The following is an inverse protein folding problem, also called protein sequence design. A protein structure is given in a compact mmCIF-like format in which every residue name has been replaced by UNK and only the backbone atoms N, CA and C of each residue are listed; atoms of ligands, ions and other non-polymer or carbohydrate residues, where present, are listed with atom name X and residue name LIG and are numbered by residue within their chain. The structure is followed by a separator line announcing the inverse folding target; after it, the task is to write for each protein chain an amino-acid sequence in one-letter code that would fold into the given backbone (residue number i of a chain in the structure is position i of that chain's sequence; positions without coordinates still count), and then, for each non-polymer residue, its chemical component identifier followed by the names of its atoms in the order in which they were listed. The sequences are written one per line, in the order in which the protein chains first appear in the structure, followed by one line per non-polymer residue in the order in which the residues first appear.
data_IF_672022018137
#
_entry.id   IF_672022018137
#
_cell.length_a   1.000
_cell.length_b   1.000
_cell.length_c   1.000
_cell.angle_alpha   90.00
_cell.angle_beta   90.00
_cell.angle_gamma   90.00
#
_symmetry.space_group_name_H-M   'P 1'
#
loop_
_entity.id
_entity.type
_entity.pdbx_description
1 polymer ?
#
# COMPACT_ATOMS: atom_id res chain seq x y z
N UNK A 1 18.45 -41.94 43.15
CA UNK A 1 16.61 -42.50 43.17
C UNK A 1 16.44 -40.95 44.29
N UNK A 2 15.44 -39.67 43.19
CA UNK A 2 15.46 -38.91 43.67
C UNK A 2 13.91 -38.64 43.25
N UNK A 3 12.68 -38.72 43.73
CA UNK A 3 11.82 -38.78 43.07
C UNK A 3 11.41 -37.41 43.08
N UNK A 4 11.13 -36.72 41.97
CA UNK A 4 10.26 -35.41 42.06
C UNK A 4 8.75 -35.31 42.19
N UNK A 5 7.86 -34.92 43.06
CA UNK A 5 6.32 -34.54 43.17
C UNK A 5 6.16 -34.07 42.62
N UNK A 6 5.23 -34.26 41.48
CA UNK A 6 4.70 -33.06 40.69
C UNK A 6 3.77 -32.24 41.37
N UNK A 7 3.46 -30.97 41.81
CA UNK A 7 2.41 -30.20 41.96
C UNK A 7 1.09 -29.58 41.13
N UNK A 8 0.03 -30.23 41.41
CA UNK A 8 -1.01 -29.73 40.06
C UNK A 8 -1.32 -28.60 41.27
N UNK A 9 -2.17 -27.38 40.94
CA UNK A 9 -2.14 -26.10 41.07
C UNK A 9 -3.53 -26.41 40.50
N UNK A 10 -4.64 -26.78 41.10
CA UNK A 10 -6.28 -26.81 40.51
C UNK A 10 -6.49 -24.77 40.27
N UNK A 11 -6.88 -24.28 39.49
CA UNK A 11 -7.92 -22.92 39.28
C UNK A 11 -9.13 -23.30 39.60
N UNK A 12 -9.64 -22.64 40.42
CA UNK A 12 -11.00 -22.79 41.18
C UNK A 12 -11.56 -21.44 39.98
N UNK A 13 -12.36 -21.52 39.40
CA UNK A 13 -13.53 -20.54 38.10
C UNK A 13 -14.74 -20.56 39.15
N UNK A 14 -14.44 -19.29 39.33
CA UNK A 14 -15.31 -18.20 40.44
C UNK A 14 -16.17 -18.27 39.31
N UNK A 15 -17.30 -18.40 39.20
CA UNK A 15 -18.24 -17.56 38.57
C UNK A 15 -19.22 -16.25 39.68
N UNK A 16 -18.90 -14.95 38.80
CA UNK A 16 -20.14 -14.17 39.73
C UNK A 16 -20.66 -13.31 38.41
N UNK A 17 -21.61 -13.64 38.24
CA UNK A 17 -22.80 -13.05 38.02
C UNK A 17 -23.13 -11.38 38.80
N UNK A 18 -23.27 -10.30 38.36
CA UNK A 18 -23.72 -9.15 38.67
C UNK A 18 -24.23 -8.49 37.54
N UNK A 19 -25.53 -8.53 37.43
CA UNK A 19 -26.57 -7.78 36.56
C UNK A 19 -26.84 -6.36 37.42
N UNK A 20 -26.09 -5.15 36.63
CA UNK A 20 -26.88 -3.85 36.93
C UNK A 20 -27.03 -3.32 36.08
N UNK A 21 -28.50 -3.23 35.75
CA UNK A 21 -29.08 -2.13 34.51
C UNK A 21 -29.42 -0.68 35.60
N UNK A 22 -28.78 0.42 34.67
CA UNK A 22 -28.91 1.87 35.26
C UNK A 22 -29.02 2.42 33.96
N UNK A 23 -30.25 2.76 33.97
CA UNK A 23 -31.17 4.11 32.90
C UNK A 23 -30.99 5.09 32.61
N UNK A 24 -29.22 6.30 32.80
CA UNK A 24 -29.13 7.58 32.92
C UNK A 24 -29.25 8.00 31.71
N UNK A 25 -30.89 8.66 31.32
CA UNK A 25 -30.62 10.01 30.37
C UNK A 25 -30.12 11.09 31.02
N UNK A 26 -28.64 11.85 30.17
CA UNK A 26 -28.33 13.52 30.25
C UNK A 26 -29.04 13.81 29.08
N UNK A 27 -29.76 14.82 29.63
CA UNK A 27 -30.60 15.80 28.38
C UNK A 27 -29.56 17.12 28.35
N UNK A 28 -28.92 16.98 27.56
CA UNK A 28 -27.65 18.62 27.77
C UNK A 28 -29.03 19.65 26.80
N UNK A 29 -29.05 20.69 27.56
CA UNK A 29 -29.66 22.11 27.52
C UNK A 29 -28.72 22.88 26.78
N UNK A 30 -29.10 23.40 25.87
CA UNK A 30 -28.13 24.16 24.87
C UNK A 30 -27.66 25.62 25.66
N UNK A 31 -26.55 26.06 25.28
CA UNK A 31 -26.67 27.22 25.83
C UNK A 31 -26.14 28.45 24.41
N UNK A 32 -27.32 28.85 23.68
CA UNK A 32 -27.00 30.35 22.85
C UNK A 32 -25.95 31.50 23.34
N UNK A 33 -25.26 31.33 22.42
CA UNK A 33 -24.36 33.02 22.33
C UNK A 33 -23.29 32.96 22.06
N UNK A 34 -23.23 33.83 20.63
CA UNK A 34 -22.23 35.04 20.30
C UNK A 34 -21.93 34.62 18.96
N UNK A 35 -22.76 35.83 17.71
CA UNK A 35 -22.23 35.77 16.91
C UNK A 35 -21.11 37.08 16.30
N UNK A 36 -19.98 36.28 16.32
CA UNK A 36 -18.69 37.34 16.17
C UNK A 36 -18.87 37.46 14.12
N UNK A 37 -19.06 38.56 13.96
CA UNK A 37 -18.57 38.84 12.40
C UNK A 37 -17.72 39.51 12.13
N UNK A 38 -17.13 38.32 11.24
CA UNK A 38 -16.10 38.46 10.66
C UNK A 38 -15.84 39.04 9.32
N UNK A 39 -15.43 40.02 9.16
CA UNK A 39 -15.32 40.38 7.45
C UNK A 39 -14.79 39.89 7.09
N UNK A 40 -15.22 39.50 5.85
CA UNK A 40 -13.98 38.84 4.52
C UNK A 40 -13.66 40.34 4.06
N UNK A 41 -11.66 40.77 3.81
CA UNK A 41 -11.39 41.39 2.85
C UNK A 41 -11.29 40.93 1.33
N UNK A 42 -11.84 41.54 0.72
CA UNK A 42 -11.75 41.63 -0.84
C UNK A 42 -10.52 41.09 -1.41
N UNK A 43 -10.77 39.73 -2.26
CA UNK A 43 -9.42 39.56 -3.30
C UNK A 43 -9.21 40.66 -4.15
N UNK A 44 -8.34 40.40 -4.78
CA UNK A 44 -8.01 41.31 -5.60
C UNK A 44 -7.55 40.97 -6.65
N UNK A 45 -8.29 41.20 -8.04
CA UNK A 45 -8.40 40.26 -9.12
C UNK A 45 -6.55 40.30 -9.62
N UNK A 46 -6.19 39.64 -10.07
CA UNK A 46 -4.39 39.65 -10.92
C UNK A 46 -4.77 39.70 -12.61
N UNK A 47 -5.23 41.14 -12.92
CA UNK A 47 -4.99 41.37 -14.90
C UNK A 47 -4.58 40.37 -15.20
N UNK A 48 -4.53 39.70 -16.55
CA UNK A 48 -3.75 38.66 -16.87
C UNK A 48 -3.44 39.14 -18.25
N UNK A 49 -2.17 39.53 -18.00
CA UNK A 49 -1.39 40.31 -19.46
C UNK A 49 -0.51 39.25 -20.14
N UNK A 50 -1.73 39.06 -21.76
CA UNK A 50 -1.05 38.07 -22.54
C UNK A 50 0.38 39.32 -23.24
N UNK A 51 1.02 38.09 -23.22
CA UNK A 51 2.81 38.49 -24.16
C UNK A 51 2.00 37.87 -25.58
N UNK A 52 1.70 38.18 -26.81
CA UNK A 52 1.87 38.03 -28.20
C UNK A 52 2.99 37.79 -28.22
N UNK A 53 3.61 36.86 -28.45
CA UNK A 53 4.52 36.47 -29.63
C UNK A 53 4.61 36.90 -30.74
N UNK A 54 5.53 37.31 -31.57
CA UNK A 54 5.54 37.67 -33.20
C UNK A 54 6.27 36.34 -33.77
N UNK A 55 6.03 36.11 -34.68
CA UNK A 55 5.68 35.03 -35.90
C UNK A 55 7.11 35.22 -36.35
N UNK A 56 7.93 34.73 -36.36
CA UNK A 56 9.42 34.84 -37.33
C UNK A 56 9.07 34.19 -38.13
N UNK A 57 9.37 34.94 -39.72
CA UNK A 57 8.87 34.48 -40.68
C UNK A 57 10.71 34.09 -41.42
N UNK A 58 10.91 32.57 -41.21
CA UNK A 58 12.01 31.86 -42.08
C UNK A 58 12.09 31.62 -43.22
N UNK A 59 12.87 32.18 -43.73
CA UNK A 59 12.53 32.13 -45.11
C UNK A 59 14.14 31.08 -45.68
N UNK A 60 13.71 30.04 -45.94
CA UNK A 60 14.57 29.06 -46.86
C UNK A 60 14.78 28.93 -47.71
N UNK A 61 16.45 29.26 -48.36
CA UNK A 61 17.16 29.33 -49.30
C UNK A 61 16.68 28.40 -50.57
N UNK A 62 17.03 27.94 -51.58
CA UNK A 62 16.37 26.73 -52.67
C UNK A 62 17.45 26.29 -52.52
N UNK A 63 18.15 25.15 -52.56
CA UNK A 63 19.17 24.22 -52.67
C UNK A 63 19.42 24.40 -54.27
N UNK A 64 20.72 23.65 -54.84
CA UNK A 64 21.01 23.96 -56.23
C UNK A 64 20.85 22.61 -56.91
N UNK A 65 19.85 22.12 -57.99
CA UNK A 65 19.42 21.02 -58.75
C UNK A 65 21.19 20.58 -58.98
N UNK A 66 21.40 19.31 -58.42
CA UNK A 66 22.16 18.38 -59.05
C UNK A 66 21.68 17.20 -59.85
N UNK A 67 21.98 17.29 -61.45
CA UNK A 67 21.28 16.15 -61.94
C UNK A 67 22.46 14.41 -61.84
N UNK A 68 20.98 13.90 -61.51
CA UNK A 68 21.75 13.07 -60.92
C UNK A 68 22.28 11.66 -62.28
N UNK A 69 22.81 11.12 -62.37
CA UNK A 69 23.42 9.90 -63.58
C UNK A 69 22.50 8.67 -62.79
N UNK A 70 21.42 8.22 -63.80
CA UNK A 70 21.07 7.23 -63.36
C UNK A 70 22.10 5.77 -64.17
N UNK A 71 22.22 5.22 -62.73
CA UNK A 71 22.81 3.74 -63.29
C UNK A 71 22.07 2.87 -62.82
N UNK A 72 21.62 2.10 -63.90
CA UNK A 72 20.50 1.00 -63.51
C UNK A 72 20.64 -0.25 -62.80
N UNK A 73 19.58 -0.07 -61.51
CA UNK A 73 20.51 -1.36 -60.39
C UNK A 73 19.94 -2.82 -61.15
N UNK A 74 20.90 -3.58 -61.21
CA UNK A 74 21.56 -5.30 -60.58
C UNK A 74 20.37 -5.82 -60.11
N UNK A 75 19.22 -6.23 -60.21
CA UNK A 75 17.83 -6.78 -59.35
C UNK A 75 18.90 -7.87 -58.54
N UNK A 76 19.37 -7.85 -57.66
CA UNK A 76 19.77 -9.53 -56.98
C UNK A 76 18.80 -9.50 -55.76
N UNK A 77 17.70 -10.71 -56.50
CA UNK A 77 16.64 -11.15 -55.43
C UNK A 77 17.47 -12.01 -54.45
N UNK A 78 17.42 -11.74 -53.49
CA UNK A 78 17.96 -12.71 -52.22
C UNK A 78 16.54 -12.60 -51.29
N UNK A 79 16.14 -14.11 -51.74
CA UNK A 79 15.15 -14.76 -50.66
C UNK A 79 15.65 -14.79 -49.36
N UNK A 80 15.24 -13.65 -48.46
CA UNK A 80 15.24 -13.94 -47.07
C UNK A 80 14.20 -14.79 -46.56
N UNK A 81 14.18 -16.01 -46.37
CA UNK A 81 14.03 -16.80 -45.63
C UNK A 81 13.57 -16.55 -43.59
N UNK A 82 12.14 -15.73 -43.93
CA UNK A 82 11.49 -15.37 -42.77
C UNK A 82 11.58 -16.18 -41.81
N UNK A 83 11.81 -16.60 -40.59
CA UNK A 83 11.75 -17.62 -39.66
C UNK A 83 10.89 -17.04 -39.21
N UNK A 84 9.46 -17.52 -38.74
CA UNK A 84 8.49 -16.79 -37.95
C UNK A 84 9.14 -16.86 -36.41
N UNK A 85 8.65 -15.69 -35.99
CA UNK A 85 9.21 -15.10 -34.64
C UNK A 85 8.45 -16.47 -33.56
N UNK A 86 9.27 -16.86 -33.01
CA UNK A 86 8.78 -18.10 -31.79
C UNK A 86 8.13 -17.16 -30.96
N UNK A 87 6.94 -17.26 -30.60
CA UNK A 87 5.91 -16.22 -29.61
C UNK A 87 6.52 -17.15 -28.26
N UNK A 88 7.20 -17.15 -27.43
CA UNK A 88 7.53 -17.47 -26.11
C UNK A 88 6.55 -16.52 -25.44
N UNK A 89 5.65 -17.63 -25.09
CA UNK A 89 4.46 -17.09 -24.08
C UNK A 89 5.15 -16.96 -22.70
N UNK A 90 5.01 -15.75 -22.32
CA UNK A 90 6.43 -15.51 -21.03
C UNK A 90 5.76 -16.84 -20.06
N UNK A 91 6.23 -17.04 -19.07
CA UNK A 91 6.10 -18.07 -17.86
C UNK A 91 5.37 -16.96 -17.03
N UNK A 92 4.04 -17.69 -16.29
CA UNK A 92 3.13 -17.18 -15.66
C UNK A 92 3.85 -16.32 -14.33
N UNK A 93 3.50 -15.47 -13.77
CA UNK A 93 3.41 -14.45 -12.84
C UNK A 93 3.48 -15.67 -11.43
N UNK A 94 4.48 -15.53 -10.96
CA UNK A 94 4.50 -16.60 -9.02
C UNK A 94 3.73 -15.64 -7.90
N UNK A 95 3.93 -15.92 -6.88
CA UNK A 95 3.40 -15.18 -5.73
C UNK A 95 4.76 -14.46 -5.25
N UNK A 96 6.02 -15.51 -5.55
CA UNK A 96 7.68 -14.50 -5.26
C UNK A 96 8.08 -13.41 -6.15
N UNK A 97 6.70 -12.85 -7.10
CA UNK A 97 7.14 -11.85 -7.71
C UNK A 97 6.75 -10.44 -6.69
N UNK A 98 5.45 -10.98 -5.58
CA UNK A 98 5.09 -9.90 -4.58
C UNK A 98 6.19 -9.70 -3.74
N UNK A 99 7.41 -9.18 -3.84
CA UNK A 99 8.28 -9.37 -3.00
C UNK A 99 7.68 -8.02 -2.17
N UNK A 100 8.01 -7.75 -0.75
CA UNK A 100 7.46 -7.09 0.37
C UNK A 100 8.77 -5.80 0.43
N UNK A 101 7.81 -4.66 0.43
CA UNK A 101 9.00 -3.58 0.51
C UNK A 101 8.02 -2.33 1.20
N UNK A 102 9.13 -1.41 1.87
CA UNK A 102 8.43 0.05 2.22
C UNK A 102 8.00 0.92 0.81
N UNK A 103 8.20 0.80 -0.22
CA UNK A 103 8.06 1.29 -1.17
C UNK A 103 6.99 0.94 -2.41
N UNK A 104 6.94 -0.62 -2.24
CA UNK A 104 6.15 -1.44 -3.40
C UNK A 104 5.83 -3.14 -2.86
N UNK A 105 4.71 -2.93 -3.65
CA UNK A 105 4.88 -4.38 -3.50
C UNK A 105 5.19 -5.20 -5.30
N UNK A 106 5.96 -5.68 -4.79
CA UNK A 106 6.69 -6.56 -6.05
C UNK A 106 6.88 -4.86 -7.19
N UNK A 107 6.48 -5.00 -8.52
CA UNK A 107 7.04 -4.15 -9.60
C UNK A 107 6.25 -3.23 -9.37
N UNK A 108 5.07 -2.88 -8.22
CA UNK A 108 3.76 -2.09 -8.06
C UNK A 108 4.41 -0.98 -7.15
N UNK A 109 5.22 0.38 -7.52
CA UNK A 109 5.61 1.46 -6.43
C UNK A 109 4.60 2.18 -6.15
N UNK A 110 4.81 2.94 -4.53
CA UNK A 110 3.94 3.39 -3.87
C UNK A 110 3.52 4.57 -5.16
N UNK A 111 2.41 4.98 -5.42
CA UNK A 111 2.35 6.15 -6.66
C UNK A 111 1.84 5.70 -7.71
N UNK A 112 1.56 4.06 -7.95
CA UNK A 112 1.23 3.64 -9.15
C UNK A 112 0.12 3.60 -9.62
N UNK A 113 -0.67 3.57 -10.65
CA UNK A 113 -1.88 4.01 -11.13
C UNK A 113 -2.26 3.21 -10.35
N UNK A 114 -3.67 2.83 -10.23
CA UNK A 114 -4.58 1.88 -8.83
C UNK A 114 -4.99 0.42 -9.87
N UNK A 115 -5.81 0.74 -11.25
CA UNK A 115 -5.97 -0.28 -12.34
C UNK A 115 -4.27 -1.21 -12.58
N UNK A 116 -3.12 -0.36 -13.17
CA UNK A 116 -2.41 -0.71 -13.33
C UNK A 116 -1.89 -2.25 -11.92
N UNK A 117 -1.89 -1.51 -10.66
CA UNK A 117 -1.52 -2.69 -9.35
C UNK A 117 -2.64 -3.57 -9.40
N UNK A 118 -3.81 -3.12 -9.47
CA UNK A 118 -5.14 -4.27 -9.49
C UNK A 118 -4.92 -5.53 -10.51
N UNK A 119 -4.82 -4.99 -12.14
CA UNK A 119 -4.38 -5.91 -12.77
C UNK A 119 -3.00 -6.93 -12.43
N UNK A 120 -2.25 -5.99 -11.79
CA UNK A 120 -0.66 -6.75 -11.88
C UNK A 120 -1.09 -8.11 -10.63
N UNK A 121 -1.17 -7.64 -9.61
CA UNK A 121 -1.71 -8.65 -8.50
C UNK A 121 -2.70 -9.35 -9.15
N UNK A 122 -3.51 -9.15 -9.72
CA UNK A 122 -4.80 -10.21 -9.94
C UNK A 122 -4.16 -11.15 -11.01
N UNK A 123 -3.15 -10.46 -11.95
CA UNK A 123 -2.62 -11.90 -12.65
C UNK A 123 -1.55 -13.04 -12.01
N UNK A 124 -1.08 -12.55 -10.97
CA UNK A 124 -0.78 -13.26 -9.61
C UNK A 124 -1.26 -14.34 -8.88
N UNK A 125 -2.15 -14.03 -8.44
CA UNK A 125 -3.10 -14.07 -7.26
C UNK A 125 -4.73 -14.62 -7.40
N UNK A 126 -4.86 -14.09 -8.76
CA UNK A 126 -6.68 -14.34 -9.29
C UNK A 126 -7.38 -13.19 -8.70
N UNK A 127 -8.77 -12.72 -8.79
CA UNK A 127 -9.72 -12.24 -8.58
C UNK A 127 -9.46 -11.77 -7.29
N UNK A 128 -9.73 -10.63 -6.72
CA UNK A 128 -9.52 -10.26 -5.50
C UNK A 128 -10.84 -10.62 -4.82
N UNK A 129 -10.68 -11.23 -3.71
CA UNK A 129 -11.72 -11.59 -2.54
C UNK A 129 -12.83 -10.60 -2.13
N UNK A 130 -12.17 -8.91 -1.87
CA UNK A 130 -13.05 -7.64 -1.65
C UNK A 130 -12.55 -6.58 -2.63
N UNK A 131 -13.57 -5.61 -2.84
CA UNK A 131 -13.10 -4.05 -3.34
C UNK A 131 -14.68 -3.36 -2.75
N UNK A 132 -14.05 -2.79 -2.07
CA UNK A 132 -14.72 -1.34 -1.67
C UNK A 132 -15.35 -0.40 -2.87
N UNK A 133 -14.67 -0.64 -4.04
CA UNK A 133 -15.00 0.56 -4.59
C UNK A 133 -14.42 2.03 -4.27
N UNK A 134 -14.48 3.20 -4.77
CA UNK A 134 -13.91 4.56 -4.57
C UNK A 134 -15.27 4.60 -3.47
N UNK A 135 -14.95 5.29 -2.30
CA UNK A 135 -15.76 5.89 -1.06
C UNK A 135 -15.00 6.96 -0.59
N UNK A 136 -15.59 7.95 0.44
CA UNK A 136 -14.95 9.06 1.28
C UNK A 136 -13.81 8.45 2.34
N UNK A 137 -12.93 8.80 2.58
CA UNK A 137 -12.06 8.76 3.81
C UNK A 137 -12.74 8.56 5.36
N UNK A 138 -14.09 9.05 5.05
CA UNK A 138 -14.70 8.62 6.96
C UNK A 138 -14.31 7.52 6.75
N UNK A 139 -14.60 6.60 5.76
CA UNK A 139 -14.72 5.16 5.69
C UNK A 139 -13.57 4.44 6.24
N UNK A 140 -12.81 4.77 6.67
CA UNK A 140 -11.34 4.52 6.84
C UNK A 140 -10.25 5.28 8.29
N UNK A 141 -10.05 4.59 9.26
CA UNK A 141 -9.14 5.81 10.09
C UNK A 141 -7.87 6.35 9.61
N UNK A 142 -7.90 7.54 9.83
CA UNK A 142 -6.38 8.21 9.35
C UNK A 142 -6.35 8.93 7.90
N UNK A 143 -7.69 8.28 6.75
CA UNK A 143 -7.04 8.87 5.47
C UNK A 143 -7.03 10.11 4.84
N UNK A 144 -6.29 11.00 4.51
CA UNK A 144 -6.51 11.99 3.91
C UNK A 144 -6.60 12.38 2.38
N UNK A 145 -7.26 13.27 1.73
CA UNK A 145 -7.71 13.32 0.56
C UNK A 145 -9.14 13.19 0.41
N UNK A 146 -9.75 13.01 -0.75
CA UNK A 146 -11.18 13.00 -1.01
C UNK A 146 -11.72 11.76 -1.29
N UNK A 147 -10.76 11.07 -1.38
CA UNK A 147 -11.76 9.36 -2.11
C UNK A 147 -10.19 8.47 -1.92
N UNK A 148 -11.17 7.26 -1.49
CA UNK A 148 -10.43 5.87 -1.12
C UNK A 148 -10.75 4.71 -1.72
N UNK A 149 -10.11 3.70 -1.90
CA UNK A 149 -10.61 2.29 -2.18
C UNK A 149 -9.71 1.20 -1.74
N UNK A 150 -9.96 0.42 -0.97
CA UNK A 150 -9.24 -1.14 -0.51
C UNK A 150 -9.56 -2.45 -1.22
N UNK A 151 -8.67 -2.90 -1.84
CA UNK A 151 -8.88 -3.92 -2.64
C UNK A 151 -8.25 -4.87 -1.90
N UNK A 152 -8.86 -6.51 -1.64
CA UNK A 152 -8.01 -7.35 -0.64
C UNK A 152 -8.08 -8.82 -1.61
N UNK A 153 -7.34 -9.48 -1.15
CA UNK A 153 -7.30 -10.49 -2.09
C UNK A 153 -6.40 -11.50 -0.80
N UNK A 154 -7.61 -12.22 -0.09
CA UNK A 154 -7.27 -12.59 1.37
C UNK A 154 -6.79 -11.94 2.20
N UNK A 155 -5.45 -12.11 2.79
CA UNK A 155 -4.49 -11.27 3.67
C UNK A 155 -3.78 -10.49 3.35
N UNK A 156 -3.55 -10.06 1.61
CA UNK A 156 -3.39 -8.97 1.40
C UNK A 156 -4.26 -7.92 1.08
N UNK A 157 -4.49 -7.03 1.42
CA UNK A 157 -5.35 -5.53 1.30
C UNK A 157 -4.13 -4.13 0.92
N UNK A 158 -4.81 -3.70 -0.14
CA UNK A 158 -3.85 -2.78 -1.09
C UNK A 158 -4.69 -1.28 -1.12
N UNK A 159 -4.00 -0.41 -0.18
CA UNK A 159 -4.87 0.57 -0.35
C UNK A 159 -4.69 1.74 -1.39
N UNK A 160 -5.65 2.12 -2.23
CA UNK A 160 -6.07 3.74 -3.07
C UNK A 160 -6.00 5.22 -2.19
N UNK A 161 -5.78 5.81 -3.18
CA UNK A 161 -6.24 7.07 -2.50
C UNK A 161 -5.63 8.23 -3.35
N UNK A 162 -6.22 9.68 -3.08
CA UNK A 162 -5.54 10.75 -3.90
C UNK A 162 -4.76 11.78 -3.44
N UNK A 163 -5.14 11.67 -2.21
CA UNK A 163 -3.86 12.24 -1.62
C UNK A 163 -2.53 11.24 -0.52
N UNK A 164 -1.62 11.75 -0.40
CA UNK A 164 -0.37 10.82 0.40
C UNK A 164 0.86 11.80 0.23
N UNK A 165 1.64 11.31 1.21
CA UNK A 165 3.14 11.74 0.80
C UNK A 165 3.93 11.56 -0.38
N UNK A 166 3.36 10.69 -0.95
CA UNK A 166 4.50 10.11 -2.65
C UNK A 166 3.46 10.82 -3.74
N UNK A 167 2.34 11.42 -3.67
CA UNK A 167 1.32 11.66 -4.47
C UNK A 167 0.09 12.48 -4.09
N UNK A 168 -0.50 13.74 -4.45
CA UNK A 168 -0.99 14.39 -4.42
C UNK A 168 -2.24 14.55 -5.93
N UNK A 169 -3.62 15.22 -5.56
CA UNK A 169 -4.86 15.08 -6.53
C UNK A 169 -4.73 14.10 -7.78
N UNK A 170 -4.25 13.37 -7.62
CA UNK A 170 -4.55 12.04 -8.37
C UNK A 170 -4.74 10.47 -7.54
N UNK A 171 -5.45 9.61 -7.95
CA UNK A 171 -5.81 8.50 -7.31
C UNK A 171 -4.66 7.24 -7.66
N UNK A 172 -3.74 6.69 -6.76
CA UNK A 172 -2.74 6.12 -6.38
C UNK A 172 -2.75 4.71 -5.46
N UNK A 173 -1.69 4.30 -5.62
CA UNK A 173 -1.18 2.85 -4.07
C UNK A 173 -0.83 3.85 -3.35
N UNK A 174 -1.10 3.70 -2.34
CA UNK A 174 -0.77 4.82 -0.90
C UNK A 174 0.35 3.35 -0.40
N UNK A 175 -0.67 2.01 0.05
CA UNK A 175 0.02 1.46 1.04
C UNK A 175 -0.67 -0.05 0.85
N UNK A 176 -0.15 -0.84 1.59
CA UNK A 176 -0.41 -2.46 1.68
C UNK A 176 -0.58 -2.66 2.81
N UNK A 177 -1.26 -3.60 3.42
CA UNK A 177 -1.19 -4.60 4.38
C UNK A 177 -1.17 -6.23 4.06
N UNK A 178 -0.40 -6.81 4.87
CA UNK A 178 -0.29 -8.37 4.57
C UNK A 178 -0.10 -9.11 6.17
N UNK A 179 -1.49 -9.97 6.08
CA UNK A 179 -1.23 -10.28 7.56
C UNK A 179 -3.07 -10.65 8.29
N UNK A 180 -3.42 -10.90 9.02
CA UNK A 180 -4.09 -10.95 9.22
C UNK A 180 -4.34 -11.29 10.76
N UNK A 181 -4.60 -10.43 11.66
CA UNK A 181 -4.34 -10.64 13.58
C UNK A 181 -4.67 -12.35 14.17
N UNK A 182 -4.13 -12.86 14.63
CA UNK A 182 -4.58 -14.22 14.78
C UNK A 182 -4.73 -15.74 13.93
N UNK A 183 -3.83 -14.86 12.40
CA UNK A 183 -4.44 -16.14 11.30
C UNK A 183 -3.27 -16.28 10.30
N UNK A 184 -2.50 -16.74 10.86
CA UNK A 184 -1.14 -16.94 10.30
C UNK A 184 -1.11 -17.72 8.83
N UNK A 185 -2.08 -18.95 8.86
CA UNK A 185 -2.63 -19.42 7.50
C UNK A 185 -3.06 -18.81 6.48
N UNK A 186 -3.89 -17.78 6.46
CA UNK A 186 -4.71 -17.07 5.82
C UNK A 186 -3.56 -16.75 4.44
N UNK A 187 -4.58 -17.08 3.37
CA UNK A 187 -3.93 -16.98 2.17
C UNK A 187 -4.25 -15.28 1.42
N UNK A 188 -3.18 -15.25 0.59
CA UNK A 188 -1.75 -15.38 0.22
C UNK A 188 -0.83 -15.96 0.98
N UNK A 189 -0.41 -17.36 0.59
CA UNK A 189 0.86 -17.66 1.75
C UNK A 189 2.04 -17.40 0.86
N UNK A 190 3.07 -17.17 1.51
CA UNK A 190 5.02 -17.25 1.04
C UNK A 190 5.33 -15.45 0.24
N UNK A 191 4.10 -14.39 0.66
CA UNK A 191 4.73 -12.75 0.24
C UNK A 191 6.26 -12.79 1.47
N UNK A 192 6.85 -12.57 0.83
CA UNK A 192 8.73 -12.47 1.80
C UNK A 192 8.87 -11.09 1.76
N UNK A 193 9.96 -10.18 2.10
CA UNK A 193 10.94 -9.29 1.95
C UNK A 193 11.90 -10.24 1.00
N UNK A 194 12.95 -9.10 0.15
CA UNK A 194 14.14 -10.08 -0.15
C UNK A 194 14.79 -10.42 0.99
N UNK A 195 15.10 -10.14 2.19
CA UNK A 195 15.57 -11.02 3.29
C UNK A 195 14.77 -12.16 3.79
N UNK A 196 13.78 -12.19 3.03
CA UNK A 196 13.06 -13.52 3.61
C UNK A 196 11.85 -13.40 5.03
N UNK A 197 11.86 -11.87 5.40
CA UNK A 197 10.88 -11.88 6.52
C UNK A 197 9.22 -11.91 5.50
N UNK A 198 8.78 -12.94 6.33
CA UNK A 198 7.06 -12.84 6.88
C UNK A 198 6.50 -13.43 7.75
N UNK A 199 5.11 -13.39 7.37
CA UNK A 199 4.04 -13.72 7.91
C UNK A 199 4.52 -15.32 8.81
N UNK A 200 4.85 -14.99 10.52
CA UNK A 200 4.93 -16.48 10.85
C UNK A 200 6.71 -16.27 11.34
N UNK A 201 7.35 -15.71 10.78
CA UNK A 201 8.90 -14.83 11.14
C UNK A 201 8.85 -14.47 12.59
N UNK A 202 9.59 -15.20 13.32
CA UNK A 202 10.21 -14.63 14.66
C UNK A 202 10.57 -13.28 14.43
N UNK A 203 10.09 -12.22 16.09
CA UNK A 203 11.41 -11.34 16.35
C UNK A 203 12.92 -11.77 16.02
N UNK A 204 13.46 -12.68 16.78
CA UNK A 204 14.79 -12.93 16.52
C UNK A 204 15.13 -12.82 14.93
N UNK A 205 14.62 -13.65 14.24
CA UNK A 205 14.49 -13.17 12.44
C UNK A 205 14.36 -12.10 11.87
N UNK A 206 12.99 -11.30 12.50
CA UNK A 206 13.23 -9.64 12.60
C UNK A 206 14.30 -8.32 12.37
N UNK A 207 14.78 -8.82 13.80
CA UNK A 207 15.72 -7.88 14.06
C UNK A 207 16.98 -8.74 13.35
N UNK A 208 17.34 -9.69 12.57
CA UNK A 208 18.64 -10.30 12.13
C UNK A 208 18.41 -9.63 10.80
N UNK A 209 17.37 -9.47 10.05
CA UNK A 209 16.70 -8.68 8.66
C UNK A 209 17.05 -7.80 8.87
N UNK A 210 16.48 -6.98 9.95
CA UNK A 210 16.31 -5.61 10.67
C UNK A 210 17.15 -5.07 11.87
N UNK A 211 18.65 -5.21 11.58
CA UNK A 211 19.04 -4.74 13.24
C UNK A 211 18.72 -3.58 13.66
N UNK A 212 17.76 -2.61 13.19
CA UNK A 212 17.25 -1.37 13.72
C UNK A 212 16.12 -1.01 13.90
N UNK A 213 15.22 -2.45 13.59
CA UNK A 213 13.64 -2.38 14.15
C UNK A 213 13.69 -1.41 15.43
N UNK A 214 13.11 -1.40 15.69
CA UNK A 214 12.45 -1.30 16.78
C UNK A 214 11.31 -2.20 17.19
N UNK A 215 11.14 -3.03 18.30
CA UNK A 215 10.44 -3.59 19.08
C UNK A 215 9.52 -2.63 20.07
N UNK A 216 8.26 -2.38 19.92
CA UNK A 216 7.17 -2.30 21.15
C UNK A 216 6.48 -3.51 22.01
N UNK A 217 6.26 -3.44 22.91
CA UNK A 217 5.76 -4.59 23.69
C UNK A 217 4.20 -4.26 23.41
N UNK A 218 3.81 -3.07 23.23
CA UNK A 218 2.11 -2.82 22.95
C UNK A 218 1.70 -2.34 24.81
N UNK A 219 0.41 -2.36 25.10
CA UNK A 219 -0.13 -2.60 26.27
C UNK A 219 -1.19 -2.86 26.42
N UNK A 220 -1.42 -4.24 26.78
CA UNK A 220 -2.31 -4.75 27.02
C UNK A 220 -3.95 -4.28 28.19
N UNK A 221 -3.35 -3.34 28.81
CA UNK A 221 -4.46 -2.76 29.40
C UNK A 221 -5.46 -1.50 28.87
N UNK A 222 -4.87 -1.19 27.57
CA UNK A 222 -5.82 -0.38 26.68
C UNK A 222 -6.11 -1.23 25.35
N UNK A 223 -5.81 -2.22 25.27
CA UNK A 223 -5.45 -3.01 23.76
C UNK A 223 -4.78 -2.92 23.17
N UNK A 224 -3.47 -2.16 23.14
CA UNK A 224 -2.72 -1.88 22.20
C UNK A 224 -1.40 -3.17 22.23
N UNK A 225 -1.58 -3.87 20.52
CA UNK A 225 -0.95 -5.09 20.66
C UNK A 225 0.67 -4.78 20.42
N UNK A 226 1.66 -5.53 20.45
CA UNK A 226 3.05 -5.76 20.52
C UNK A 226 3.08 -5.23 18.74
N UNK A 227 4.05 -4.71 18.21
CA UNK A 227 4.76 -3.99 17.57
C UNK A 227 5.62 -3.83 17.33
N UNK A 228 6.05 -3.73 15.15
CA UNK A 228 7.80 -3.22 15.20
C UNK A 228 7.36 -2.58 14.41
N UNK A 229 8.62 -1.40 14.24
CA UNK A 229 8.86 -0.04 13.58
C UNK A 229 10.35 -0.33 12.81
N UNK A 230 10.48 -0.70 11.52
CA UNK A 230 11.60 -0.47 11.17
C UNK A 230 12.06 0.89 10.31
N UNK A 231 10.99 1.53 9.42
CA UNK A 231 10.64 3.20 9.34
C UNK A 231 9.36 3.31 9.37
N UNK A 232 8.99 4.54 9.33
CA UNK A 232 7.47 5.40 9.47
C UNK A 232 6.57 4.44 8.28
N UNK A 233 7.46 3.96 7.28
CA UNK A 233 6.71 3.55 6.59
C UNK A 233 6.95 2.15 6.38
N UNK A 234 7.87 1.03 7.54
CA UNK A 234 7.51 -0.13 7.14
C UNK A 234 7.48 -0.78 8.86
N UNK A 235 6.19 -1.25 9.00
CA UNK A 235 6.35 -1.30 10.41
C UNK A 235 5.19 -2.61 10.40
N UNK A 236 4.44 -3.30 11.74
CA UNK A 236 4.06 -4.13 11.89
C UNK A 236 3.30 -4.57 12.65
N UNK A 237 2.52 -6.03 13.26
CA UNK A 237 2.14 -6.49 14.15
C UNK A 237 2.98 -7.83 14.83
N UNK A 238 3.04 -7.90 16.18
CA UNK A 238 3.31 -9.19 16.47
C UNK A 238 2.61 -10.00 17.57
N UNK A 239 3.12 -11.32 17.93
CA UNK A 239 2.22 -12.23 18.83
C UNK A 239 2.43 -11.71 19.94
N UNK A 240 3.56 -11.13 20.17
CA UNK A 240 4.51 -10.68 21.76
C UNK A 240 5.44 -9.95 21.05
N UNK A 241 6.53 -9.53 22.09
CA UNK A 241 7.94 -9.09 22.17
C UNK A 241 9.05 -9.86 22.26
N UNK A 242 8.89 -10.86 22.92
CA UNK A 242 9.87 -12.35 22.97
C UNK A 242 10.36 -13.01 21.39
N UNK A 243 12.13 -13.20 21.48
CA UNK A 243 12.39 -13.26 20.40
C UNK A 243 12.01 -14.34 19.81
N UNK A 244 10.90 -15.28 20.24
CA UNK A 244 10.29 -16.48 19.62
C UNK A 244 8.69 -16.56 19.28
N UNK A 245 8.58 -14.90 19.58
CA UNK A 245 7.01 -14.48 19.13
C UNK A 245 6.93 -14.08 17.48
N UNK A 246 6.17 -14.34 17.23
CA UNK A 246 5.64 -13.99 15.61
C UNK A 246 5.50 -12.94 15.15
N UNK A 247 6.04 -12.46 13.63
CA UNK A 247 5.62 -11.47 12.90
C UNK A 247 3.58 -11.89 12.49
N UNK A 248 2.44 -11.14 13.21
CA UNK A 248 1.84 -11.41 12.42
C UNK A 248 0.72 -10.38 11.12
N UNK A 249 0.92 -9.44 11.26
CA UNK A 249 0.95 -8.13 10.26
C UNK A 249 2.27 -7.50 9.91
N UNK A 250 2.63 -6.97 8.38
CA UNK A 250 2.99 -6.08 7.53
C UNK A 250 2.57 -5.13 7.07
N UNK A 251 2.73 -3.87 7.46
CA UNK A 251 2.29 -2.71 6.81
C UNK A 251 3.11 -1.79 6.41
N UNK A 252 2.99 -1.87 4.96
CA UNK A 252 3.99 -1.00 4.04
C UNK A 252 2.95 0.31 3.60
N UNK A 253 3.78 1.62 3.30
CA UNK A 253 3.11 2.68 3.10
C UNK A 253 3.03 3.98 3.71
N UNK A 254 2.75 5.00 3.71
CA UNK A 254 2.49 6.64 4.18
C UNK A 254 1.06 6.41 4.70
N UNK A 255 -0.03 4.94 4.33
CA UNK A 255 -0.65 4.71 4.55
C UNK A 255 -2.16 5.22 5.13
N UNK A 256 -3.33 5.31 5.00
CA UNK A 256 -4.26 5.14 5.78
C UNK A 256 -4.42 3.87 6.95
N UNK A 257 -5.07 3.94 7.65
CA UNK A 257 -5.13 2.44 8.49
C UNK A 257 -6.46 2.15 8.45
N UNK A 258 -7.01 0.92 8.30
CA UNK A 258 -7.99 0.42 8.02
C UNK A 258 -8.57 -0.76 8.82
#
# INVERSE_FOLDING_TARGET
MVTRRAQRRAVRIGAVCATALVLGACAYLGSDDDAASTTVPAVVDPTATSASVPAGDTTIPAAPSTSAITVAPTTSTTTTTTVPPTTTIPPPLGVDELVLTPTALGQARMGTDPDQVVSYVSAILGSPTSDTGWVTPESFVACEGTTVRRVEWGALGVMFGDESAVASGRTHLMSYSYGLVGRLDAEPQGLLTAEGLGLGSSVDQLLTAYPNALIDEGDPEVDIPPSFYVSDEWRGLLSGAEPGDLVLVVLAGPGCEG
#
